data_IF_702156526340
#
_entry.id   IF_702156526340
#
_cell.length_a   1.000
_cell.length_b   1.000
_cell.length_c   1.000
_cell.angle_alpha   90.00
_cell.angle_beta   90.00
_cell.angle_gamma   90.00
#
_symmetry.space_group_name_H-M   'P 1'
#
loop_
_entity.id
_entity.type
_entity.pdbx_description
1 polymer ?
#
# COMPACT_ATOMS: atom_id res chain seq x y z
N UNK A 1 14.48 -10.46 6.51
CA UNK A 1 14.02 -9.79 5.29
C UNK A 1 12.50 -8.60 6.15
N UNK A 2 12.53 -7.51 4.94
CA UNK A 2 11.87 -6.50 5.48
C UNK A 2 10.58 -6.85 5.07
N UNK A 3 9.35 -5.97 5.37
CA UNK A 3 7.59 -6.43 4.62
C UNK A 3 7.95 -6.05 3.26
N UNK A 4 8.59 -5.17 3.07
CA UNK A 4 8.82 -4.60 1.65
C UNK A 4 9.15 -5.66 0.92
N UNK A 5 10.13 -6.39 1.05
CA UNK A 5 11.23 -7.61 0.08
C UNK A 5 10.02 -8.40 0.39
N UNK A 6 9.40 -9.35 1.19
CA UNK A 6 8.48 -10.69 1.47
C UNK A 6 7.63 -9.83 0.01
N UNK A 7 6.86 -8.63 0.18
CA UNK A 7 5.51 -8.43 -0.98
C UNK A 7 6.25 -8.33 -2.14
N UNK A 8 6.99 -8.32 -2.25
CA UNK A 8 7.56 -7.83 -3.75
C UNK A 8 8.21 -9.35 -4.14
N UNK A 9 8.26 -10.37 -3.45
CA UNK A 9 8.88 -11.85 -3.45
C UNK A 9 7.53 -12.19 -3.89
N UNK A 10 6.81 -12.24 -3.05
CA UNK A 10 5.10 -12.57 -3.15
C UNK A 10 4.63 -12.66 -4.90
N UNK A 11 4.47 -11.41 -4.90
CA UNK A 11 3.36 -10.69 -6.34
C UNK A 11 4.25 -10.85 -7.23
N UNK A 12 5.77 -10.82 -7.31
CA UNK A 12 6.55 -11.84 -8.52
C UNK A 12 6.25 -13.40 -8.82
N UNK A 13 6.56 -14.01 -7.54
CA UNK A 13 5.98 -15.38 -7.69
C UNK A 13 4.56 -15.72 -8.17
N UNK A 14 3.57 -15.35 -8.21
CA UNK A 14 2.50 -14.89 -8.60
C UNK A 14 2.44 -14.54 -10.32
N UNK A 15 3.45 -13.91 -10.68
CA UNK A 15 3.11 -13.38 -11.97
C UNK A 15 2.52 -12.21 -12.30
N UNK A 16 2.16 -11.43 -11.16
CA UNK A 16 1.09 -10.37 -11.38
C UNK A 16 1.87 -9.25 -11.96
N UNK A 17 1.56 -8.27 -12.89
CA UNK A 17 2.28 -7.09 -13.15
C UNK A 17 2.57 -5.86 -12.54
N UNK A 18 3.29 -5.08 -11.92
CA UNK A 18 3.13 -3.91 -11.02
C UNK A 18 4.56 -3.03 -11.05
N UNK A 19 3.97 -1.50 -10.98
CA UNK A 19 5.15 -0.66 -11.29
C UNK A 19 5.04 0.25 -9.37
N UNK A 20 6.53 0.34 -9.36
CA UNK A 20 6.50 1.09 -7.96
C UNK A 20 6.96 2.43 -8.64
N UNK A 21 6.42 3.70 -7.50
CA UNK A 21 6.65 5.06 -8.14
C UNK A 21 7.41 5.37 -7.06
N UNK A 22 8.67 6.13 -6.80
CA UNK A 22 9.18 6.36 -5.92
C UNK A 22 8.65 7.98 -5.80
N UNK A 23 8.77 7.95 -4.08
CA UNK A 23 8.43 9.00 -3.69
C UNK A 23 8.96 9.75 -2.27
N UNK A 24 9.35 11.01 -2.28
CA UNK A 24 9.36 11.55 -0.59
C UNK A 24 8.65 11.12 0.56
N UNK A 25 9.23 10.87 1.81
CA UNK A 25 8.17 10.33 3.00
C UNK A 25 7.40 11.12 3.66
N UNK A 26 5.99 10.72 3.39
CA UNK A 26 5.05 11.77 3.62
C UNK A 26 3.88 11.06 5.19
N UNK A 27 3.03 11.79 5.55
CA UNK A 27 2.63 11.11 7.34
C UNK A 27 0.66 11.00 6.78
N UNK A 28 0.00 10.88 5.67
CA UNK A 28 -1.16 10.69 5.31
C UNK A 28 -1.20 9.97 3.95
N UNK A 29 -1.73 9.25 3.52
CA UNK A 29 -2.42 8.48 2.23
C UNK A 29 -2.78 9.40 0.96
N UNK A 30 -3.26 10.65 1.70
CA UNK A 30 -3.14 11.65 0.60
C UNK A 30 -2.27 12.48 -0.05
N UNK A 31 -0.96 12.91 0.77
CA UNK A 31 0.15 13.39 0.91
C UNK A 31 1.20 12.09 0.08
N UNK A 32 0.88 10.84 0.32
CA UNK A 32 1.61 10.32 -0.59
C UNK A 32 1.03 10.31 -2.03
N UNK A 33 -0.40 9.88 -1.99
CA UNK A 33 -0.91 10.39 -3.66
C UNK A 33 -0.07 11.15 -4.34
N UNK A 34 -0.52 12.69 -3.34
CA UNK A 34 0.01 13.99 -4.41
C UNK A 34 1.46 13.99 -4.70
N UNK A 35 2.38 13.09 -3.90
CA UNK A 35 4.03 13.03 -3.40
C UNK A 35 3.97 11.87 -4.83
N UNK A 36 3.68 11.29 -5.46
CA UNK A 36 3.69 10.14 -6.37
C UNK A 36 3.45 10.82 -7.34
N UNK A 37 2.09 11.96 -7.25
CA UNK A 37 1.53 12.42 -8.65
C UNK A 37 0.61 11.53 -9.25
N UNK A 38 -0.28 10.54 -7.86
CA UNK A 38 -1.37 9.77 -8.47
C UNK A 38 -2.67 10.62 -8.01
N UNK A 39 -3.34 10.66 -8.80
CA UNK A 39 -5.29 11.11 -8.60
C UNK A 39 -5.49 10.44 -6.63
N UNK A 40 -5.92 11.35 -6.07
CA UNK A 40 -5.92 11.02 -4.32
C UNK A 40 -7.13 10.31 -4.56
N UNK A 41 -8.20 9.88 -5.88
CA UNK A 41 -9.26 9.40 -5.53
C UNK A 41 -9.43 7.40 -6.19
N UNK A 42 -8.05 7.49 -6.60
CA UNK A 42 -8.03 6.22 -7.08
C UNK A 42 -6.82 5.40 -5.99
N UNK A 43 -6.46 6.48 -4.76
CA UNK A 43 -5.51 6.08 -4.02
C UNK A 43 -6.46 5.29 -3.23
N UNK A 44 -6.03 3.51 -3.12
CA UNK A 44 -6.25 3.05 -1.80
C UNK A 44 -5.57 3.32 -0.12
N UNK A 45 -6.63 3.42 0.75
CA UNK A 45 -6.39 3.27 2.17
C UNK A 45 -6.84 2.23 2.78
N UNK A 46 -6.03 1.54 3.18
CA UNK A 46 -6.73 -0.23 4.40
C UNK A 46 -7.17 0.87 5.67
N UNK A 47 -8.94 0.13 6.38
CA UNK A 47 -8.93 0.60 7.40
C UNK A 47 -8.93 -0.98 8.42
N UNK A 48 -8.14 -0.94 9.72
CA UNK A 48 -8.30 -2.34 10.45
C UNK A 48 -9.50 -2.12 11.58
N UNK A 49 -10.35 -2.93 11.09
CA UNK A 49 -11.45 -2.73 12.78
C UNK A 49 -11.27 -4.07 13.58
N UNK A 50 -11.51 -3.43 14.88
CA UNK A 50 -11.10 -4.50 16.01
C UNK A 50 -12.44 -4.80 16.41
N UNK A 51 -13.21 -6.03 16.82
CA UNK A 51 -14.65 -6.02 17.30
C UNK A 51 -14.58 -8.12 18.03
N UNK A 52 -15.23 -8.03 18.86
CA UNK A 52 -15.10 -8.95 19.64
C UNK A 52 -15.10 -10.19 18.58
N UNK A 53 -15.16 -10.58 17.91
CA UNK A 53 -14.96 -11.58 16.74
C UNK A 53 -13.67 -12.10 16.08
N UNK A 54 -12.70 -10.45 16.00
CA UNK A 54 -11.37 -10.15 15.28
C UNK A 54 -11.06 -8.81 15.00
N UNK A 55 -11.02 -9.19 13.71
CA UNK A 55 -10.27 -8.00 13.02
C UNK A 55 -10.86 -8.42 12.05
N UNK A 56 -11.30 -7.12 11.14
CA UNK A 56 -11.63 -6.91 9.87
C UNK A 56 -10.67 -6.01 8.74
N UNK A 57 -10.87 -6.20 7.73
CA UNK A 57 -9.96 -4.75 6.90
C UNK A 57 -10.97 -4.76 5.28
#
# INVERSE_FOLDING_TARGET
>A
MTIANRLRDFIDEKGISYDTVEHHRTSTSRQSALAAHVPGSIMAKSVVVHHDGGYAL
#
